data_IF_003744514077
#
_entry.id   IF_003744514077
#
_cell.length_a   1.000
_cell.length_b   1.000
_cell.length_c   1.000
_cell.angle_alpha   90.00
_cell.angle_beta   90.00
_cell.angle_gamma   90.00
#
_symmetry.space_group_name_H-M   'P 1'
#
loop_
_entity.id
_entity.type
_entity.pdbx_description
1 polymer ?
#
# COMPACT_ATOMS: atom_id res chain seq x y z
N UNK A 1 -3.55 16.02 15.72
CA UNK A 1 -4.04 14.87 15.72
C UNK A 1 -3.17 14.03 14.81
N UNK A 2 -2.33 12.40 15.08
CA UNK A 2 -2.33 12.06 13.93
C UNK A 2 -3.29 11.43 13.19
N UNK A 3 -3.19 11.63 11.85
CA UNK A 3 -3.85 11.20 11.12
C UNK A 3 -3.89 9.26 11.33
N UNK A 4 -4.80 8.43 10.96
CA UNK A 4 -4.82 7.03 11.25
C UNK A 4 -4.05 6.19 9.71
N UNK A 5 -3.89 7.23 8.67
CA UNK A 5 -3.02 6.55 7.62
C UNK A 5 -1.50 6.85 7.75
N UNK A 6 -1.32 7.38 8.84
CA UNK A 6 0.34 7.71 8.63
C UNK A 6 0.87 7.55 9.97
N UNK A 7 0.23 6.52 10.74
CA UNK A 7 0.70 6.49 12.26
C UNK A 7 2.28 5.97 12.36
N UNK A 8 2.44 5.16 11.25
CA UNK A 8 3.89 4.22 11.16
C UNK A 8 4.67 5.00 9.65
N UNK A 9 3.84 6.38 9.44
CA UNK A 9 5.42 7.15 8.58
C UNK A 9 6.84 7.10 9.68
N UNK A 10 7.98 7.32 8.78
CA UNK A 10 8.85 7.66 9.41
C UNK A 10 9.73 6.18 9.83
N UNK A 11 8.62 5.46 9.98
CA UNK A 11 9.08 4.17 11.35
C UNK A 11 9.85 2.75 10.35
N UNK A 12 10.84 2.21 11.01
CA UNK A 12 11.77 1.31 10.11
C UNK A 12 10.79 0.05 9.80
N UNK A 13 11.05 -0.73 8.72
CA UNK A 13 9.89 -1.52 8.39
C UNK A 13 10.07 -2.52 9.02
N UNK A 14 9.18 -3.37 9.34
CA UNK A 14 9.54 -4.49 10.10
C UNK A 14 9.24 -5.92 9.36
N UNK A 15 10.02 -7.10 8.91
CA UNK A 15 9.57 -8.35 8.38
C UNK A 15 7.99 -8.72 7.78
N UNK A 16 7.43 -8.61 9.02
CA UNK A 16 6.06 -8.77 9.28
C UNK A 16 5.54 -7.70 8.04
N UNK A 17 5.49 -6.74 8.42
CA UNK A 17 5.29 -5.50 7.50
C UNK A 17 4.79 -5.62 6.08
N UNK A 18 6.87 -5.71 5.76
CA UNK A 18 7.24 -6.19 4.35
C UNK A 18 6.07 -7.75 3.84
N UNK A 19 6.08 -8.61 4.75
CA UNK A 19 5.14 -9.59 3.84
C UNK A 19 3.84 -9.15 3.75
N UNK A 20 3.53 -8.43 4.77
CA UNK A 20 1.52 -8.04 4.64
C UNK A 20 1.88 -6.84 3.46
N UNK A 21 2.51 -6.02 2.77
CA UNK A 21 2.74 -5.73 1.72
C UNK A 21 2.64 -6.44 0.64
N UNK A 22 3.36 -7.66 0.64
CA UNK A 22 3.45 -8.37 -0.52
C UNK A 22 1.94 -9.67 -0.35
N UNK A 23 1.77 -9.49 0.50
CA UNK A 23 0.04 -9.96 0.27
C UNK A 23 -1.25 -9.72 -0.13
N UNK A 24 -1.03 -7.89 -0.18
CA UNK A 24 -1.76 -7.27 -0.53
C UNK A 24 -1.68 -7.40 -1.66
N UNK A 25 -0.77 -6.87 -2.25
CA UNK A 25 -0.05 -6.63 -3.90
C UNK A 25 -0.50 -8.09 -4.19
N UNK A 26 -0.36 -9.49 -4.20
CA UNK A 26 -1.13 -10.27 -4.83
C UNK A 26 -2.34 -10.81 -4.45
N UNK A 27 -3.25 -9.58 -3.89
CA UNK A 27 -4.57 -9.73 -3.90
C UNK A 27 -5.27 -8.43 -5.07
N UNK A 28 -4.21 -7.94 -5.52
CA UNK A 28 -4.68 -7.13 -6.67
C UNK A 28 -4.80 -5.63 -5.37
N UNK A 29 -4.33 -5.46 -4.18
CA UNK A 29 -5.14 -3.99 -3.15
C UNK A 29 -4.51 -3.06 -3.59
N UNK A 30 -5.20 -2.25 -4.60
CA UNK A 30 -4.72 -0.59 -4.72
C UNK A 30 -3.89 -0.18 -3.53
N UNK A 31 -2.80 0.31 -3.99
CA UNK A 31 -1.63 1.07 -3.48
C UNK A 31 -2.03 1.90 -2.25
N UNK A 32 -3.30 2.87 -2.34
CA UNK A 32 -3.60 3.48 -1.24
C UNK A 32 -4.56 2.93 0.10
N UNK A 33 -4.76 1.87 -0.47
CA UNK A 33 -5.81 0.58 0.10
C UNK A 33 -3.89 0.18 1.17
N UNK A 34 -3.61 -0.33 0.81
CA UNK A 34 -2.38 -0.85 1.21
C UNK A 34 -1.84 0.36 2.49
N UNK A 35 -1.84 1.21 1.89
CA UNK A 35 -1.38 2.64 2.88
C UNK A 35 -2.34 2.61 4.32
N UNK A 36 -3.22 2.47 3.85
CA UNK A 36 -4.42 2.61 4.79
C UNK A 36 -3.78 1.55 5.84
N UNK A 37 -4.16 0.52 5.62
CA UNK A 37 -3.52 -0.87 6.16
C UNK A 37 -2.53 -0.61 7.22
N UNK A 38 -1.42 -0.48 6.38
CA UNK A 38 -0.29 -0.49 7.01
C UNK A 38 0.22 0.83 7.72
N UNK A 39 -0.41 1.99 7.52
CA UNK A 39 -1.02 3.23 8.44
C UNK A 39 0.66 3.84 7.85
N UNK A 40 0.87 3.56 6.28
CA UNK A 40 2.01 4.08 5.98
C UNK A 40 1.50 5.50 4.68
N UNK A 41 2.32 6.61 4.63
CA UNK A 41 2.13 6.86 3.11
C UNK A 41 2.55 6.59 1.89
N UNK A 42 1.49 7.01 0.92
CA UNK A 42 1.31 6.13 -0.49
C UNK A 42 2.95 6.12 -0.65
N UNK A 43 3.73 7.17 -0.80
CA UNK A 43 5.30 7.20 -0.83
C UNK A 43 5.92 6.65 -0.56
N UNK A 44 5.84 5.86 0.97
CA UNK A 44 6.60 5.17 1.18
C UNK A 44 6.09 3.32 0.92
N UNK A 45 5.08 3.55 1.03
CA UNK A 45 4.50 1.94 -0.05
C UNK A 45 5.30 1.79 -1.08
N UNK A 46 5.58 2.85 -1.97
CA UNK A 46 5.98 2.99 -3.36
C UNK A 46 7.46 2.61 -3.09
N UNK A 47 8.24 3.19 -2.47
CA UNK A 47 9.38 3.23 -2.19
C UNK A 47 10.12 1.61 -1.49
N UNK A 48 8.82 0.91 -0.74
CA UNK A 48 9.49 -0.31 -0.20
C UNK A 48 9.13 -0.91 -1.06
N UNK A 49 8.37 -0.82 -1.91
CA UNK A 49 7.51 -2.02 -2.94
C UNK A 49 8.85 -2.14 -3.83
N UNK A 50 9.34 -1.18 -4.34
CA UNK A 50 10.71 -0.98 -5.07
C UNK A 50 11.56 -1.58 -4.92
N UNK A 51 12.07 -1.16 -3.61
CA UNK A 51 13.05 -1.67 -2.96
C UNK A 51 13.47 -3.27 -2.81
N UNK A 52 11.99 -3.91 -2.32
CA UNK A 52 11.55 -5.37 -2.74
C UNK A 52 11.34 -5.98 -3.60
N UNK A 53 11.55 -5.40 -4.94
CA UNK A 53 11.04 -5.79 -6.43
C UNK A 53 9.47 -5.90 -6.71
N UNK A 54 8.74 -5.61 -5.85
CA UNK A 54 6.93 -6.09 -5.95
C UNK A 54 6.44 -4.95 -6.75
N UNK A 55 5.84 -5.80 -7.54
CA UNK A 55 5.12 -4.67 -8.49
C UNK A 55 3.72 -4.41 -7.81
N UNK A 56 3.27 -3.35 -7.94
CA UNK A 56 1.89 -2.72 -7.06
C UNK A 56 0.97 -2.20 -8.29
N UNK A 57 0.93 -3.14 -9.43
CA UNK A 57 -0.32 -3.15 -10.59
C UNK A 57 -1.33 -3.71 -10.28
N UNK A 58 -2.39 -3.60 -11.11
CA UNK A 58 -2.55 -2.55 -11.87
C UNK A 58 -2.73 -1.32 -10.77
N UNK A 59 -1.89 -0.04 -11.41
CA UNK A 59 -1.34 1.04 -11.00
C UNK A 59 -2.74 1.91 -10.65
N UNK A 60 -3.61 1.84 -9.48
CA UNK A 60 -4.40 2.84 -8.96
C UNK A 60 -5.73 2.80 -9.56
N UNK A 61 -5.93 1.48 -9.74
CA UNK A 61 -7.93 1.50 -9.94
C UNK A 61 -8.54 1.36 -9.47
N UNK A 62 -9.55 2.16 -9.10
CA UNK A 62 -11.02 2.21 -8.69
C UNK A 62 -11.22 0.86 -8.28
N UNK A 63 -11.54 0.09 -7.10
CA UNK A 63 -12.10 -1.00 -7.16
C UNK A 63 -12.89 -1.98 -7.52
N UNK A 64 -14.23 -0.56 -8.09
CA UNK A 64 -15.11 -0.50 -8.67
C UNK A 64 -15.09 -0.69 -9.87
N UNK A 65 -15.15 -1.32 -11.34
CA UNK A 65 -15.84 -1.11 -12.41
C UNK A 65 -17.14 0.33 -12.11
N UNK A 66 -16.84 1.82 -11.89
CA UNK A 66 -17.75 2.18 -12.12
C UNK A 66 -18.72 2.02 -13.43
N UNK A 67 -19.52 1.42 -13.64
CA UNK A 67 -19.78 1.65 -14.77
C UNK A 67 -20.82 3.11 -15.16
N UNK A 68 -20.78 3.80 -16.82
CA UNK A 68 -21.19 4.98 -16.66
C UNK A 68 -22.48 4.70 -17.04
N UNK A 69 -23.82 5.33 -15.83
CA UNK A 69 -24.88 5.27 -16.64
C UNK A 69 -25.30 5.66 -17.80
#
# INVERSE_FOLDING_TARGET
>A
MIKKYIRNAGKQWTPASEKKLKELTKKNTPTRVIGLILGRPVGGVRTKASELNISLKPTNQSPYNRKKK
#
